data_IF_204962057188
#
_entry.id   IF_204962057188
#
_cell.length_a   1.000
_cell.length_b   1.000
_cell.length_c   1.000
_cell.angle_alpha   90.00
_cell.angle_beta   90.00
_cell.angle_gamma   90.00
#
_symmetry.space_group_name_H-M   'P 1'
#
loop_
_entity.id
_entity.type
_entity.pdbx_description
1 polymer ?
#
# COMPACT_ATOMS: atom_id res chain seq x y z
N UNK A 1 8.37 -0.04 20.29
CA UNK A 1 7.35 0.08 19.78
C UNK A 1 5.70 -0.06 20.06
N UNK A 2 5.73 -1.40 21.31
CA UNK A 2 3.86 -1.29 21.86
C UNK A 2 4.35 -0.07 23.06
N UNK A 3 5.30 0.62 23.95
CA UNK A 3 5.54 1.31 24.56
C UNK A 3 4.84 2.60 23.43
N UNK A 4 5.48 2.91 22.95
CA UNK A 4 4.89 4.36 21.59
C UNK A 4 3.52 4.40 21.73
N UNK A 5 3.12 2.77 21.01
CA UNK A 5 1.51 3.54 20.99
C UNK A 5 0.63 3.45 21.90
N UNK A 6 1.24 3.26 23.71
CA UNK A 6 0.45 3.31 24.90
C UNK A 6 0.71 4.47 25.38
N UNK A 7 1.86 5.03 24.93
CA UNK A 7 1.88 6.30 25.40
C UNK A 7 1.67 7.81 24.18
N UNK A 8 0.90 6.99 23.48
CA UNK A 8 0.55 8.07 22.20
C UNK A 8 2.03 8.59 21.72
N UNK A 9 2.66 8.17 21.26
CA UNK A 9 4.00 8.61 20.72
C UNK A 9 3.61 9.53 19.73
N UNK A 10 4.51 10.67 19.20
CA UNK A 10 3.71 11.79 17.91
C UNK A 10 5.16 12.17 17.60
N UNK A 11 6.27 11.23 17.47
CA UNK A 11 7.58 11.94 17.49
C UNK A 11 8.32 12.47 15.62
N UNK A 12 7.57 11.77 15.01
CA UNK A 12 7.80 12.38 13.01
C UNK A 12 6.83 13.61 12.73
N UNK A 13 7.61 14.41 11.76
CA UNK A 13 6.33 15.57 11.19
C UNK A 13 6.24 16.36 12.00
N UNK A 14 7.10 17.00 13.45
CA UNK A 14 7.02 17.62 14.03
C UNK A 14 6.11 17.65 15.09
N UNK A 15 5.29 16.64 15.36
CA UNK A 15 4.04 15.92 15.51
C UNK A 15 2.80 16.40 15.01
N UNK A 16 3.22 16.67 13.84
CA UNK A 16 1.67 17.03 13.22
C UNK A 16 1.20 15.44 12.44
N UNK A 17 1.38 14.47 12.72
CA UNK A 17 1.17 13.30 12.46
C UNK A 17 -0.36 13.04 12.96
N UNK A 18 -0.46 13.44 14.30
CA UNK A 18 -1.15 12.63 15.11
C UNK A 18 -2.62 13.93 14.78
N UNK A 19 -2.41 14.87 13.89
CA UNK A 19 -3.49 15.81 13.49
C UNK A 19 -4.42 14.96 12.31
N UNK A 20 -3.48 14.24 11.23
CA UNK A 20 -3.99 13.73 10.39
C UNK A 20 -5.16 12.55 10.27
N UNK A 21 -4.98 11.96 11.64
CA UNK A 21 -6.30 11.03 11.98
C UNK A 21 -7.43 12.01 12.31
N UNK A 22 -7.38 13.51 12.58
CA UNK A 22 -8.89 14.00 12.21
C UNK A 22 -9.34 14.97 10.87
N UNK A 23 -8.96 14.22 9.91
CA UNK A 23 -8.89 14.50 8.54
C UNK A 23 -9.42 12.75 7.97
N UNK A 24 -8.41 11.57 8.09
CA UNK A 24 -8.83 10.44 7.73
C UNK A 24 -10.10 9.70 8.30
N UNK A 25 -10.09 10.04 9.52
CA UNK A 25 -11.24 9.36 10.45
C UNK A 25 -12.73 9.66 10.16
N UNK A 26 -12.68 11.54 9.85
CA UNK A 26 -14.35 11.43 8.66
C UNK A 26 -14.23 11.20 7.59
N UNK A 27 -13.13 10.70 6.82
CA UNK A 27 -13.12 10.27 5.37
C UNK A 27 -13.36 9.09 5.09
N UNK A 28 -13.48 8.28 6.47
CA UNK A 28 -13.31 6.59 6.43
C UNK A 28 -14.64 6.78 7.00
N UNK A 29 -15.04 7.41 7.85
CA UNK A 29 -16.83 7.38 8.02
C UNK A 29 -17.52 8.00 7.00
N UNK A 30 -17.50 8.54 6.14
CA UNK A 30 -18.08 9.13 4.92
C UNK A 30 -18.23 7.95 3.86
N UNK A 31 -16.58 7.06 3.78
CA UNK A 31 -17.46 5.72 3.20
C UNK A 31 -17.58 4.74 3.76
N UNK A 32 -17.79 4.84 5.09
CA UNK A 32 -18.78 3.31 6.01
C UNK A 32 -20.37 4.07 6.03
N UNK A 33 -20.74 5.14 5.54
CA UNK A 33 -21.83 5.32 5.64
C UNK A 33 -22.70 5.65 4.62
N UNK A 34 -22.01 5.88 3.16
CA UNK A 34 -22.61 6.15 1.88
C UNK A 34 -22.01 5.13 1.00
N UNK A 35 -22.84 4.99 -0.25
CA UNK A 35 -22.65 4.49 -1.23
C UNK A 35 -21.16 5.03 -1.87
N UNK A 36 -20.66 4.33 -2.62
CA UNK A 36 -18.96 5.04 -3.30
C UNK A 36 -19.12 6.19 -4.04
N UNK A 37 -20.62 5.80 -5.14
CA UNK A 37 -20.61 7.16 -6.34
C UNK A 37 -21.10 8.52 -5.24
N UNK A 38 -21.31 8.39 -4.15
CA UNK A 38 -21.92 9.10 -3.39
C UNK A 38 -21.05 10.10 -2.83
N UNK A 39 -19.70 8.82 -1.82
CA UNK A 39 -18.81 9.44 -1.15
C UNK A 39 -17.54 10.33 -1.67
N UNK A 40 -17.19 9.98 -2.87
CA UNK A 40 -16.20 10.24 -3.61
C UNK A 40 -16.42 11.65 -4.82
N UNK A 41 -17.69 11.79 -4.28
CA UNK A 41 -18.15 13.41 -4.70
C UNK A 41 -18.53 14.13 -3.67
N UNK A 42 -19.01 13.54 -2.94
CA UNK A 42 -18.89 14.41 -1.30
C UNK A 42 -18.22 16.15 -1.39
N UNK A 43 -18.54 16.83 -0.57
CA UNK A 43 -18.31 17.81 -0.21
C UNK A 43 -17.31 17.92 1.07
N UNK A 44 -16.92 17.01 1.33
CA UNK A 44 -16.71 16.83 2.96
C UNK A 44 -15.24 16.02 2.82
N UNK A 45 -15.23 14.72 1.66
CA UNK A 45 -14.06 14.16 1.35
C UNK A 45 -12.80 15.04 0.74
N UNK A 46 -12.01 15.19 2.02
CA UNK A 46 -11.21 15.95 1.94
C UNK A 46 -9.79 14.96 1.84
N UNK A 47 -9.32 14.79 0.87
CA UNK A 47 -8.15 14.23 0.94
C UNK A 47 -7.77 14.41 -0.99
N UNK A 48 -6.61 14.19 -0.58
CA UNK A 48 -5.77 14.67 -1.73
C UNK A 48 -5.33 13.06 -2.64
N UNK A 49 -5.95 12.02 -2.03
CA UNK A 49 -5.31 10.68 -2.81
C UNK A 49 -6.92 10.24 -3.27
N UNK A 50 -6.68 8.67 -3.92
CA UNK A 50 -7.55 8.04 -4.23
C UNK A 50 -8.05 6.77 -3.17
N UNK A 51 -8.90 6.87 -3.30
CA UNK A 51 -9.86 6.06 -2.27
C UNK A 51 -9.70 4.51 -1.28
N UNK A 52 -8.90 4.15 -2.20
CA UNK A 52 -8.66 2.80 -1.80
C UNK A 52 -8.18 2.55 -0.49
N UNK A 53 -7.44 3.46 0.59
CA UNK A 53 -7.40 2.40 1.82
C UNK A 53 -8.83 3.12 2.67
N UNK A 54 -9.84 4.13 2.19
CA UNK A 54 -10.67 3.86 2.79
C UNK A 54 -11.86 2.78 2.51
N UNK A 55 -11.56 2.03 1.14
CA UNK A 55 -12.47 0.78 0.78
C UNK A 55 -11.68 -0.23 0.93
N UNK A 56 -10.36 0.01 1.69
CA UNK A 56 -9.41 -1.46 1.87
C UNK A 56 -10.53 -1.50 3.38
N UNK A 57 -10.69 -0.24 4.57
CA UNK A 57 -10.88 -0.40 5.87
C UNK A 57 -12.64 -1.05 5.76
N UNK A 58 -13.50 -0.56 4.75
CA UNK A 58 -14.66 -0.31 4.74
C UNK A 58 -15.24 -2.22 3.99
N UNK A 59 -14.47 -2.71 3.34
CA UNK A 59 -14.53 -4.11 3.11
C UNK A 59 -13.83 -5.26 3.74
N UNK A 60 -12.34 -5.57 4.55
CA UNK A 60 -11.72 -6.00 5.10
C UNK A 60 -11.38 -5.61 6.13
N UNK A 61 -11.89 -4.43 7.04
CA UNK A 61 -11.17 -3.94 8.47
C UNK A 61 -12.54 -3.86 9.41
N UNK A 62 -12.86 -5.18 9.55
CA UNK A 62 -13.99 -5.25 10.63
C UNK A 62 -13.69 -4.40 12.31
N UNK A 63 -12.98 -3.58 12.05
CA UNK A 63 -12.69 -2.87 13.60
C UNK A 63 -12.62 -1.14 13.05
N UNK A 64 -13.62 -0.93 12.28
CA UNK A 64 -13.84 0.53 11.91
C UNK A 64 -14.97 0.99 12.70
N UNK A 65 -15.83 0.96 13.89
CA UNK A 65 -16.79 1.14 14.37
C UNK A 65 -16.45 2.38 15.46
N UNK A 66 -15.10 2.50 15.87
CA UNK A 66 -14.72 3.29 16.49
C UNK A 66 -13.20 4.19 16.56
N UNK A 67 -12.63 5.01 16.68
CA UNK A 67 -11.52 6.12 15.77
C UNK A 67 -10.62 4.99 16.81
N UNK A 68 -10.57 4.30 18.43
CA UNK A 68 -9.66 3.54 18.81
C UNK A 68 -9.65 2.20 18.10
N UNK A 69 -10.41 1.64 17.80
CA UNK A 69 -10.33 0.31 17.19
C UNK A 69 -9.99 0.46 16.20
N UNK A 70 -10.31 1.05 14.93
CA UNK A 70 -9.48 2.08 14.14
C UNK A 70 -8.25 1.57 14.11
N UNK A 71 -7.59 2.43 15.13
CA UNK A 71 -5.99 2.59 15.12
C UNK A 71 -5.50 1.51 15.83
N UNK A 72 -6.03 0.40 16.66
CA UNK A 72 -5.82 -0.42 16.89
C UNK A 72 -5.11 -1.39 15.69
N UNK A 73 -6.39 -1.55 14.85
CA UNK A 73 -6.09 -2.51 13.62
C UNK A 73 -5.49 -1.87 12.80
N UNK A 74 -5.17 -0.53 12.91
CA UNK A 74 -4.07 -0.50 11.71
C UNK A 74 -2.28 -0.43 12.26
N UNK A 75 -2.41 -0.44 13.95
CA UNK A 75 -0.79 -0.68 14.76
C UNK A 75 -0.74 -2.05 14.62
N UNK A 76 -1.82 -2.93 14.24
CA UNK A 76 -1.60 -4.43 14.55
C UNK A 76 -1.04 -4.71 13.03
N UNK A 77 -2.25 -4.48 11.90
CA UNK A 77 -1.77 -4.15 10.71
C UNK A 77 0.03 -3.70 10.37
N UNK A 78 0.38 -2.78 10.52
CA UNK A 78 1.54 -2.85 10.46
C UNK A 78 2.89 -3.66 10.61
N UNK A 79 2.23 -4.80 11.53
CA UNK A 79 3.28 -6.01 11.98
C UNK A 79 3.42 -6.60 10.79
N UNK A 80 2.62 -6.65 9.74
CA UNK A 80 3.26 -7.07 8.51
C UNK A 80 4.54 -6.46 7.78
N UNK A 81 4.79 -5.19 8.01
CA UNK A 81 5.43 -4.54 7.35
C UNK A 81 7.24 -5.24 7.72
N UNK A 82 7.36 -4.90 8.87
CA UNK A 82 8.86 -5.72 9.05
C UNK A 82 8.98 -7.14 8.69
N UNK A 83 7.92 -7.84 8.85
CA UNK A 83 7.88 -9.46 8.65
C UNK A 83 8.07 -9.71 6.92
N UNK A 84 7.13 -8.69 6.18
CA UNK A 84 7.75 -8.99 4.64
C UNK A 84 8.91 -8.07 4.38
N UNK A 85 9.32 -7.59 4.97
CA UNK A 85 10.89 -6.94 4.43
C UNK A 85 11.61 -7.78 4.93
N UNK A 86 11.81 -8.58 6.37
CA UNK A 86 12.46 -9.89 6.47
C UNK A 86 12.17 -11.03 5.15
N UNK A 87 11.30 -11.63 4.62
CA UNK A 87 11.32 -12.23 3.53
C UNK A 87 11.85 -11.61 2.49
N UNK A 88 11.56 -10.47 2.11
CA UNK A 88 12.59 -9.64 1.03
C UNK A 88 13.54 -9.48 1.00
N UNK A 89 14.35 -9.40 2.29
CA UNK A 89 15.69 -9.57 2.26
C UNK A 89 15.94 -10.91 2.82
N UNK A 90 15.64 -12.00 3.00
CA UNK A 90 15.86 -13.58 2.62
C UNK A 90 15.65 -13.64 1.33
N UNK A 91 14.88 -13.62 0.61
CA UNK A 91 14.96 -13.42 -1.00
C UNK A 91 15.98 -13.51 -1.69
N UNK A 92 16.36 -11.82 -1.25
CA UNK A 92 17.41 -11.37 -1.65
C UNK A 92 18.78 -11.79 -1.45
N UNK A 93 19.31 -11.82 0.07
CA UNK A 93 20.48 -12.27 0.19
C UNK A 93 20.50 -13.79 1.32
N UNK A 94 20.77 -14.74 -0.05
CA UNK A 94 20.32 -16.42 0.62
C UNK A 94 21.34 -16.66 1.26
N UNK A 95 22.82 -16.42 1.16
CA UNK A 95 24.10 -16.61 1.90
C UNK A 95 23.71 -16.21 3.25
N UNK A 96 23.52 -14.90 3.43
CA UNK A 96 23.36 -14.51 4.76
C UNK A 96 22.38 -14.78 5.91
N UNK A 97 23.12 -14.88 7.42
CA UNK A 97 22.41 -15.52 8.53
C UNK A 97 21.42 -14.68 8.80
N UNK A 98 19.71 -15.92 8.92
CA UNK A 98 18.72 -15.55 9.13
C UNK A 98 18.65 -14.45 10.71
N UNK A 99 19.26 -14.53 11.50
CA UNK A 99 19.53 -13.81 12.62
C UNK A 99 20.03 -12.44 12.25
N UNK A 100 20.96 -12.10 11.81
CA UNK A 100 21.20 -10.94 11.24
C UNK A 100 19.90 -9.93 9.99
N UNK A 101 19.48 -11.06 9.36
CA UNK A 101 18.21 -10.20 8.46
C UNK A 101 17.20 -10.06 9.27
N UNK A 102 16.77 -10.90 10.14
CA UNK A 102 15.83 -10.12 11.30
C UNK A 102 16.30 -8.79 12.07
N UNK A 103 17.25 -9.22 12.27
CA UNK A 103 17.55 -7.76 12.96
C UNK A 103 17.78 -6.28 12.03
N UNK A 104 17.99 -6.90 10.89
CA UNK A 104 17.86 -5.68 9.95
C UNK A 104 16.59 -5.12 9.60
N UNK A 105 15.59 -6.48 9.44
CA UNK A 105 13.95 -6.35 9.43
C UNK A 105 13.62 -5.36 10.68
N UNK A 106 14.11 -5.88 11.36
CA UNK A 106 13.55 -4.95 12.78
C UNK A 106 13.66 -3.70 13.04
N UNK A 107 15.27 -3.12 12.37
CA UNK A 107 15.56 -1.51 12.24
C UNK A 107 13.98 -0.77 12.03
N UNK A 108 13.29 -0.94 11.03
CA UNK A 108 12.38 -0.34 10.88
C UNK A 108 11.10 0.07 12.10
N UNK A 109 11.03 -1.09 12.97
CA UNK A 109 10.38 -0.15 14.48
C UNK A 109 11.61 1.19 14.82
N UNK A 110 12.18 1.44 14.44
CA UNK A 110 13.39 2.89 14.95
C UNK A 110 12.73 3.42 14.41
N UNK A 111 12.16 3.63 13.30
CA UNK A 111 11.79 4.56 12.48
C UNK A 111 10.51 5.44 13.25
N UNK A 112 10.80 6.64 13.02
CA UNK A 112 9.69 7.52 14.15
C UNK A 112 8.20 7.63 13.13
N UNK A 113 8.82 8.06 11.62
CA UNK A 113 7.10 7.55 10.73
C UNK A 113 6.56 6.25 10.42
N UNK A 114 7.39 5.47 10.75
CA UNK A 114 6.79 4.00 10.81
C UNK A 114 5.68 4.03 12.27
N UNK A 115 6.49 4.31 13.11
CA UNK A 115 5.71 4.23 14.32
C UNK A 115 4.59 5.07 14.31
N UNK A 116 4.97 6.42 13.95
CA UNK A 116 3.91 7.18 14.10
C UNK A 116 2.52 7.14 13.45
N UNK A 117 2.85 6.64 12.08
CA UNK A 117 1.87 5.71 11.01
C UNK A 117 1.11 4.85 11.51
N UNK A 118 1.55 3.98 12.17
CA UNK A 118 1.22 3.02 13.18
C UNK A 118 0.09 3.41 14.05
N UNK A 119 0.56 3.91 15.27
CA UNK A 119 -0.38 4.70 16.41
C UNK A 119 -1.36 5.78 15.94
N UNK A 120 -1.49 6.29 14.88
CA UNK A 120 -2.20 7.56 14.89
C UNK A 120 -3.37 6.57 13.68
N UNK A 121 -2.93 5.38 13.06
CA UNK A 121 -3.99 4.78 12.07
C UNK A 121 -3.79 5.68 10.60
N UNK A 122 -2.55 5.84 10.01
CA UNK A 122 -2.66 6.95 8.99
C UNK A 122 -2.13 5.63 7.76
N UNK A 123 -2.11 5.63 6.73
CA UNK A 123 -1.98 4.85 4.96
C UNK A 123 -0.86 4.90 4.78
N UNK A 124 0.09 5.09 5.19
CA UNK A 124 1.08 5.43 4.60
C UNK A 124 1.99 3.37 4.66
N UNK A 125 1.54 3.06 5.75
CA UNK A 125 2.20 1.77 6.44
C UNK A 125 1.38 0.64 5.70
N UNK A 126 0.26 0.46 5.42
CA UNK A 126 -0.71 -0.18 4.63
C UNK A 126 -0.09 -0.45 3.20
N UNK A 127 0.13 0.93 2.56
CA UNK A 127 0.76 1.22 1.27
C UNK A 127 1.92 0.26 0.96
N UNK A 128 2.88 0.77 2.45
CA UNK A 128 4.27 0.03 2.42
C UNK A 128 4.55 -1.46 2.37
N UNK A 129 2.70 -2.08 2.88
CA UNK A 129 3.53 -3.90 3.05
C UNK A 129 3.04 -4.00 1.72
N UNK A 130 1.45 -2.88 0.64
CA UNK A 130 1.97 -3.68 -0.87
C UNK A 130 3.03 -3.30 -1.76
N UNK A 131 3.43 -2.76 -1.47
CA UNK A 131 5.51 -2.39 -1.66
C UNK A 131 6.09 -3.53 -1.61
N UNK A 132 6.06 -3.66 -0.51
CA UNK A 132 6.89 -4.95 -0.20
C UNK A 132 6.24 -6.25 -0.81
N UNK A 133 5.24 -6.73 -0.83
CA UNK A 133 4.90 -7.92 -1.31
C UNK A 133 4.87 -7.42 -2.93
N UNK A 134 5.01 -6.13 -3.56
CA UNK A 134 5.20 -6.19 -4.80
C UNK A 134 6.50 -6.54 -5.40
N UNK A 135 7.41 -5.96 -4.30
CA UNK A 135 9.40 -5.96 -4.64
C UNK A 135 9.22 -7.90 -4.40
N UNK A 136 8.50 -8.53 -3.46
CA UNK A 136 8.75 -10.07 -3.44
C UNK A 136 8.17 -10.90 -4.66
N UNK A 137 7.16 -10.44 -5.07
CA UNK A 137 6.64 -10.76 -6.22
C UNK A 137 7.56 -10.90 -7.68
N UNK A 138 8.14 -9.56 -7.67
CA UNK A 138 8.55 -9.27 -8.68
C UNK A 138 10.27 -9.71 -8.64
N UNK A 139 10.55 -9.98 -6.90
CA UNK A 139 11.92 -10.93 -7.16
C UNK A 139 11.44 -12.57 -7.36
N UNK A 140 10.61 -13.21 -7.12
CA UNK A 140 10.25 -14.29 -7.69
C UNK A 140 10.21 -14.23 -9.04
N UNK A 141 9.57 -13.02 -9.40
CA UNK A 141 9.22 -13.73 -11.20
C UNK A 141 10.50 -13.58 -11.85
N UNK A 142 11.51 -12.55 -11.81
CA UNK A 142 13.04 -12.63 -12.34
C UNK A 142 13.77 -13.50 -11.92
N UNK A 143 14.22 -13.84 -10.69
CA UNK A 143 15.10 -14.60 -10.36
C UNK A 143 14.41 -16.53 -10.29
N UNK A 144 13.56 -16.77 -10.30
CA UNK A 144 13.29 -18.46 -10.10
C UNK A 144 12.86 -19.03 -11.74
N UNK A 145 14.53 -19.53 -12.03
CA UNK A 145 14.18 -20.08 -13.06
C UNK A 145 13.14 -21.25 -13.73
N UNK A 146 12.68 -21.66 -12.46
CA UNK A 146 11.35 -22.91 -12.50
C UNK A 146 10.01 -22.77 -12.66
N UNK A 147 10.05 -20.96 -13.11
CA UNK A 147 8.78 -20.86 -13.07
C UNK A 147 7.98 -21.11 -14.62
N UNK A 148 7.06 -21.51 -14.62
CA UNK A 148 6.34 -22.73 -16.06
C UNK A 148 5.07 -21.55 -15.87
N UNK A 149 4.63 -21.89 -17.12
CA UNK A 149 3.78 -20.51 -18.03
C UNK A 149 2.21 -19.88 -17.38
N UNK A 150 1.72 -20.80 -16.50
CA UNK A 150 1.55 -20.54 -15.38
C UNK A 150 1.14 -19.62 -14.56
N UNK A 151 2.33 -20.21 -13.29
CA UNK A 151 2.89 -19.27 -12.05
C UNK A 151 3.58 -18.38 -12.32
N UNK A 152 4.08 -18.04 -14.03
CA UNK A 152 4.58 -16.84 -14.28
C UNK A 152 3.79 -15.76 -14.70
N UNK A 153 2.24 -15.93 -15.22
CA UNK A 153 1.43 -15.51 -15.71
C UNK A 153 0.72 -14.80 -13.84
N UNK A 154 0.83 -16.15 -13.05
CA UNK A 154 0.25 -15.75 -11.74
C UNK A 154 1.13 -14.48 -11.15
N UNK A 155 2.88 -14.68 -10.91
CA UNK A 155 3.08 -14.17 -10.63
C UNK A 155 3.06 -12.59 -11.41
N UNK A 156 2.89 -12.67 -13.09
CA UNK A 156 2.96 -11.40 -13.14
C UNK A 156 1.31 -10.59 -12.75
N UNK A 157 0.50 -11.12 -12.90
CA UNK A 157 -0.91 -10.64 -12.29
C UNK A 157 -0.56 -10.06 -10.89
N UNK A 158 0.02 -10.60 -9.57
CA UNK A 158 0.24 -10.05 -8.71
C UNK A 158 1.08 -8.89 -8.87
N UNK A 159 2.62 -9.18 -9.40
CA UNK A 159 2.79 -7.62 -9.74
C UNK A 159 2.12 -6.50 -10.03
N UNK A 160 1.35 -6.55 -11.13
CA UNK A 160 0.33 -5.59 -11.63
C UNK A 160 -0.47 -5.04 -10.55
N UNK A 161 -1.09 -6.00 -10.23
CA UNK A 161 -2.12 -6.03 -8.88
C UNK A 161 -1.90 -4.69 -7.87
N UNK A 162 -0.72 -5.63 -6.91
CA UNK A 162 -0.32 -5.12 -5.93
C UNK A 162 -0.03 -4.02 -5.87
N UNK A 163 1.16 -3.57 -7.13
CA UNK A 163 1.78 -2.10 -7.74
C UNK A 163 1.05 -1.43 -7.67
N UNK A 164 -0.33 -1.49 -8.47
CA UNK A 164 -1.16 -0.69 -8.97
C UNK A 164 -1.84 -0.30 -7.60
N UNK A 165 -2.28 -1.25 -6.57
CA UNK A 165 -3.06 -1.06 -4.83
C UNK A 165 -1.95 -0.32 -4.54
N UNK A 166 -0.46 -0.27 -4.63
CA UNK A 166 0.39 0.60 -3.47
C UNK A 166 -0.34 2.58 -4.47
N UNK A 167 -0.59 2.73 -5.30
CA UNK A 167 -0.74 4.13 -6.20
C UNK A 167 -2.06 4.73 -5.50
N UNK A 168 -3.08 3.12 -5.57
CA UNK A 168 -4.44 3.68 -5.18
C UNK A 168 -4.27 3.47 -3.78
N UNK A 169 -3.55 3.42 -2.76
CA UNK A 169 -3.51 3.77 -1.71
C UNK A 169 -2.76 4.97 -1.33
N UNK A 170 -1.61 5.39 -1.79
CA UNK A 170 -0.49 6.47 -1.81
C UNK A 170 -0.64 6.52 -2.81
N UNK A 171 -1.13 7.95 -3.63
CA UNK A 171 -0.55 8.30 -4.72
C UNK A 171 0.79 8.70 -4.89
N UNK A 172 1.37 9.23 -4.51
CA UNK A 172 3.32 9.57 -3.98
C UNK A 172 4.05 7.97 -4.79
N UNK A 173 3.13 6.76 -4.47
CA UNK A 173 3.50 5.55 -5.03
C UNK A 173 3.84 5.08 -5.68
N UNK A 174 2.91 6.02 -7.24
CA UNK A 174 2.91 5.99 -8.66
C UNK A 174 3.94 5.15 -9.12
N UNK A 175 5.63 5.80 -8.58
CA UNK A 175 6.68 4.98 -8.96
C UNK A 175 6.59 3.50 -9.28
N UNK A 176 6.21 3.15 -8.24
CA UNK A 176 6.29 1.61 -7.88
C UNK A 176 5.82 0.75 -9.31
N UNK A 177 4.22 0.58 -9.78
CA UNK A 177 4.05 0.28 -10.85
C UNK A 177 4.60 0.90 -12.26
N UNK A 178 5.33 1.92 -12.18
CA UNK A 178 6.53 2.19 -12.83
C UNK A 178 7.87 1.48 -13.54
N UNK A 179 8.43 1.40 -12.01
CA UNK A 179 9.56 0.26 -11.67
C UNK A 179 9.48 -0.89 -12.10
N UNK A 180 7.89 -1.36 -11.97
CA UNK A 180 8.09 -2.87 -12.27
C UNK A 180 7.71 -2.40 -13.72
N UNK A 181 7.20 -1.76 -14.11
CA UNK A 181 6.69 -2.14 -15.49
C UNK A 181 8.03 -1.84 -16.31
N UNK A 182 8.92 -1.31 -16.13
CA UNK A 182 10.48 -0.92 -16.58
C UNK A 182 11.07 -2.39 -16.40
N UNK A 183 11.18 -2.78 -15.02
CA UNK A 183 11.91 -3.72 -14.86
C UNK A 183 11.65 -5.33 -16.09
N UNK A 184 10.53 -5.10 -15.86
CA UNK A 184 9.87 -6.49 -16.54
C UNK A 184 10.06 -5.93 -18.12
N UNK A 185 10.08 -5.07 -19.09
CA UNK A 185 10.00 -4.71 -20.20
C UNK A 185 11.41 -4.65 -20.74
N UNK A 186 12.51 -4.52 -19.58
CA UNK A 186 14.02 -4.61 -19.67
C UNK A 186 14.55 -5.71 -20.04
N UNK A 187 13.70 -6.76 -19.07
CA UNK A 187 14.17 -8.40 -18.68
C UNK A 187 13.90 -9.15 -20.47
N UNK A 188 14.33 -10.21 -20.26
CA UNK A 188 14.54 -11.67 -21.15
C UNK A 188 13.30 -11.88 -21.28
N UNK A 189 12.17 -11.46 -20.98
CA UNK A 189 10.58 -11.91 -21.23
C UNK A 189 10.15 -11.77 -22.44
N UNK A 190 9.74 -13.15 -23.00
CA UNK A 190 9.23 -12.91 -24.27
C UNK A 190 7.90 -11.45 -24.74
N UNK A 191 7.77 -11.42 -25.54
CA UNK A 191 6.93 -10.33 -26.18
C UNK A 191 5.12 -10.45 -25.93
N UNK A 192 4.81 -11.86 -25.64
CA UNK A 192 3.81 -11.83 -25.06
C UNK A 192 3.17 -11.94 -23.50
N UNK A 193 4.36 -11.69 -22.89
CA UNK A 193 4.15 -11.93 -21.49
C UNK A 193 4.64 -10.03 -20.99
N UNK A 194 5.30 -9.09 -21.83
CA UNK A 194 5.53 -7.84 -22.05
C UNK A 194 3.73 -7.37 -22.43
N UNK A 195 3.03 -7.85 -23.24
CA UNK A 195 1.85 -7.03 -24.55
C UNK A 195 0.79 -7.80 -22.64
N UNK A 196 0.71 -8.80 -22.23
CA UNK A 196 -0.25 -9.31 -21.15
C UNK A 196 0.05 -8.12 -19.61
N UNK A 197 1.31 -7.66 -19.24
CA UNK A 197 1.27 -7.03 -18.61
C UNK A 197 1.06 -5.22 -19.03
N UNK A 198 0.78 -4.93 -20.00
CA UNK A 198 0.84 -3.44 -20.45
C UNK A 198 -0.80 -3.37 -20.75
N UNK A 199 -1.10 -4.50 -20.95
CA UNK A 199 -2.55 -4.62 -21.08
C UNK A 199 -3.50 -4.60 -19.63
N UNK A 200 -2.65 -5.26 -18.84
CA UNK A 200 -2.96 -5.84 -17.26
C UNK A 200 -3.05 -4.24 -16.65
N UNK A 201 -2.15 -3.47 -16.73
CA UNK A 201 -1.90 -1.99 -16.63
C UNK A 201 -2.91 -1.16 -16.82
N UNK A 202 -3.28 -1.51 -18.09
CA UNK A 202 -4.07 -0.36 -18.67
C UNK A 202 -5.70 -1.14 -17.98
N UNK A 203 -6.40 -2.29 -17.79
CA UNK A 203 -7.31 -2.63 -17.27
C UNK A 203 -7.21 -1.95 -15.52
N UNK A 204 -6.23 -2.02 -14.73
CA UNK A 204 -5.99 -1.53 -13.89
C UNK A 204 -5.80 -0.26 -13.52
N UNK A 205 -5.72 0.91 -14.30
CA UNK A 205 -5.73 1.79 -14.55
C UNK A 205 -7.34 2.98 -15.07
N UNK A 206 -8.29 2.00 -15.25
CA UNK A 206 -9.77 1.96 -15.15
C UNK A 206 -10.43 3.14 -14.16
N UNK A 207 -10.34 2.45 -13.20
CA UNK A 207 -10.92 3.14 -11.96
C UNK A 207 -10.41 4.28 -11.56
N UNK A 208 -8.86 4.58 -11.64
CA UNK A 208 -8.27 5.96 -11.78
C UNK A 208 -8.54 6.81 -12.50
N UNK A 209 -9.13 6.52 -13.96
CA UNK A 209 -9.31 7.22 -14.85
C UNK A 209 -11.17 7.92 -14.70
N UNK A 210 -11.74 6.44 -14.27
CA UNK A 210 -13.07 6.90 -13.99
C UNK A 210 -13.27 8.01 -12.52
N UNK A 211 -12.38 7.68 -12.01
CA UNK A 211 -12.30 9.12 -10.86
C UNK A 211 -11.81 10.46 -11.40
N UNK A 212 -10.94 10.54 -12.21
CA UNK A 212 -10.10 11.69 -12.50
C UNK A 212 -11.44 12.25 -13.42
N UNK A 213 -12.47 11.41 -14.31
CA UNK A 213 -13.42 11.66 -15.32
C UNK A 213 -14.92 12.42 -14.30
N UNK A 214 -14.51 11.76 -12.99
CA UNK A 214 -15.73 12.38 -12.43
C UNK A 214 -15.51 13.27 -11.28
N UNK A 215 -14.41 13.61 -10.96
CA UNK A 215 -13.84 14.65 -10.31
C UNK A 215 -13.69 16.11 -11.18
N UNK A 216 -13.33 15.88 -12.51
CA UNK A 216 -12.96 17.10 -13.61
C UNK A 216 -11.86 17.19 -12.95
N UNK A 217 -10.79 16.87 -12.16
CA UNK A 217 -9.13 17.33 -12.19
C UNK A 217 -8.91 16.20 -11.42
N UNK A 218 -7.46 15.68 -11.30
CA UNK A 218 -6.65 14.66 -10.63
C UNK A 218 -6.81 14.24 -9.38
N UNK A 219 -7.37 15.53 -8.09
CA UNK A 219 -7.65 15.43 -6.95
C UNK A 219 -9.56 15.95 -6.71
N UNK A 220 -9.82 14.64 -5.72
CA UNK A 220 -11.03 15.54 -5.75
C UNK A 220 -11.62 16.84 -5.24
N UNK A 221 -12.74 17.23 -5.60
CA UNK A 221 -13.19 18.59 -5.57
C UNK A 221 -13.28 19.54 -4.25
N UNK A 222 -13.12 18.68 -3.01
CA UNK A 222 -12.74 19.50 -2.14
C UNK A 222 -11.68 19.36 -1.45
N UNK A 223 -10.37 18.39 -2.18
CA UNK A 223 -9.24 18.77 -1.86
C UNK A 223 -8.03 19.59 -1.84
#
# INVERSE_FOLDING_TARGET
YILGYIFDENAAGGGHLKGDITLIWPNLQLFLNNDFSSAVVDPYYKSSRFPGVYLFHKFLNPFVDTVENYRRSVFGISFLLPILFFFCLKKRFKNTEHITLLIIASTIFFSPYFRTSAFWGLEENISLIFVMLTYLSLNYFLTDTNLNGLNKIFFLFLITFLSSLTFYFDSKLIIIPLICYIQIMLSNENVRIKILMTAMYVILSLPCLYLITLWGNIVPPAA
#
